data_IF_233563184999
#
_entry.id   IF_233563184999
#
_cell.length_a   1.000
_cell.length_b   1.000
_cell.length_c   1.000
_cell.angle_alpha   90.00
_cell.angle_beta   90.00
_cell.angle_gamma   90.00
#
_symmetry.space_group_name_H-M   'P 1'
#
loop_
_entity.id
_entity.type
_entity.pdbx_description
1 polymer ?
#
# COMPACT_ATOMS: atom_id res chain seq x y z
N UNK A 1 4.71 11.82 -0.82
CA UNK A 1 3.95 10.17 -1.09
C UNK A 1 4.47 9.26 -0.41
N UNK A 2 3.74 8.09 -0.17
CA UNK A 2 4.25 6.70 0.84
C UNK A 2 4.52 5.82 -0.29
N UNK A 3 5.75 5.20 -0.11
CA UNK A 3 6.04 4.04 -0.92
C UNK A 3 5.94 2.70 -0.27
N UNK A 4 5.18 1.51 -0.58
CA UNK A 4 5.28 0.35 0.60
C UNK A 4 6.04 -0.76 -0.98
N UNK A 5 7.16 -1.45 -0.53
CA UNK A 5 7.92 -2.39 -1.45
C UNK A 5 7.09 -4.07 -0.91
N UNK A 6 7.28 -4.96 -1.81
CA UNK A 6 6.96 -6.26 -0.99
C UNK A 6 8.30 -6.71 -2.24
N UNK A 7 8.93 -7.98 -1.47
CA UNK A 7 9.48 -8.71 -1.67
C UNK A 7 8.32 -10.20 -1.99
N UNK A 8 8.42 -10.87 -2.86
CA UNK A 8 7.63 -11.90 -2.96
C UNK A 8 8.06 -13.40 -3.59
N UNK A 9 7.85 -13.81 -3.06
CA UNK A 9 7.61 -15.87 -3.83
C UNK A 9 7.35 -15.78 -5.28
N UNK A 10 7.50 -16.49 -5.77
CA UNK A 10 7.11 -17.26 -6.99
C UNK A 10 5.50 -17.32 -7.01
N UNK A 11 4.16 -16.72 -7.57
CA UNK A 11 3.19 -17.10 -7.53
C UNK A 11 2.37 -16.13 -6.26
N UNK A 12 3.33 -15.20 -5.64
CA UNK A 12 2.03 -14.49 -4.57
C UNK A 12 2.04 -13.11 -5.16
N UNK A 13 2.39 -12.97 -5.69
CA UNK A 13 1.74 -11.38 -6.54
C UNK A 13 0.12 -11.44 -6.84
N UNK A 14 0.16 -11.64 -7.64
CA UNK A 14 -1.58 -11.94 -7.92
C UNK A 14 -2.41 -11.76 -6.48
N UNK A 15 -2.04 -12.77 -5.80
CA UNK A 15 -2.69 -12.50 -4.77
C UNK A 15 -2.48 -11.31 -3.74
N UNK A 16 -1.24 -10.80 -3.54
CA UNK A 16 -0.96 -9.71 -2.88
C UNK A 16 -2.06 -8.66 -3.78
N UNK A 17 -1.78 -8.42 -4.45
CA UNK A 17 -2.57 -7.24 -5.58
C UNK A 17 -4.30 -7.54 -5.54
N UNK A 18 -4.81 -8.90 -5.10
CA UNK A 18 -5.92 -8.79 -5.19
C UNK A 18 -6.16 -8.36 -3.82
N UNK A 19 -5.60 -8.33 -2.57
CA UNK A 19 -5.85 -7.99 -1.35
C UNK A 19 -5.80 -6.85 -1.51
N UNK A 20 -4.31 -6.09 -1.73
CA UNK A 20 -4.34 -4.86 -1.48
C UNK A 20 -5.37 -3.67 -2.06
N UNK A 21 -5.99 -4.20 -4.04
CA UNK A 21 -7.02 -3.64 -4.50
C UNK A 21 -8.45 -3.71 -3.30
N UNK A 22 -8.84 -5.01 -3.03
CA UNK A 22 -9.68 -5.50 -2.25
C UNK A 22 -9.91 -4.14 -0.76
N UNK A 23 -8.48 -4.38 -0.13
CA UNK A 23 -8.26 -3.02 0.75
C UNK A 23 -8.63 -1.98 0.61
N UNK A 24 -7.99 -1.07 -0.46
CA UNK A 24 -8.00 -0.30 -1.23
C UNK A 24 -9.58 0.37 -1.23
N UNK A 25 -9.99 -0.60 -2.09
CA UNK A 25 -11.52 -0.56 -2.65
C UNK A 25 -12.98 -0.67 -1.12
N UNK A 26 -12.72 -1.30 -0.26
CA UNK A 26 -13.57 -1.50 0.58
C UNK A 26 -13.48 -0.40 2.14
N UNK A 27 -12.30 0.08 2.39
CA UNK A 27 -11.64 0.39 3.53
C UNK A 27 -10.92 2.06 3.39
N UNK A 28 -10.27 2.15 1.95
CA UNK A 28 -9.71 3.02 2.20
C UNK A 28 -9.70 4.26 0.95
N UNK A 29 -10.87 3.95 0.03
CA UNK A 29 -10.90 4.61 -1.26
C UNK A 29 -12.02 5.69 -0.50
N UNK A 30 -12.50 5.88 0.97
CA UNK A 30 -13.29 7.00 1.00
C UNK A 30 -12.73 7.58 2.34
N UNK A 31 -11.33 6.78 2.28
CA UNK A 31 -10.81 7.74 3.83
C UNK A 31 -10.49 9.50 3.54
N UNK A 32 -10.62 10.32 4.62
CA UNK A 32 -10.23 11.11 4.26
C UNK A 32 -9.31 11.47 3.98
N UNK A 33 -8.46 12.63 2.80
CA UNK A 33 -7.21 12.58 2.47
C UNK A 33 -6.63 11.54 1.45
N UNK A 34 -6.76 10.57 1.25
CA UNK A 34 -6.66 9.50 0.17
C UNK A 34 -7.01 10.44 -1.55
N UNK A 35 -6.17 10.25 -1.87
CA UNK A 35 -6.23 10.69 -3.22
C UNK A 35 -5.45 9.75 -4.20
N UNK A 36 -4.77 8.60 -4.03
CA UNK A 36 -4.66 7.81 -5.03
C UNK A 36 -3.54 6.56 -4.38
N UNK A 37 -3.81 5.52 -5.44
CA UNK A 37 -3.02 4.21 -4.99
C UNK A 37 -2.70 3.91 -6.56
N UNK A 38 -1.38 3.59 -6.80
CA UNK A 38 -0.66 2.69 -8.17
C UNK A 38 0.39 1.56 -7.34
N UNK A 39 0.34 0.67 -8.18
CA UNK A 39 0.75 -0.76 -8.17
C UNK A 39 1.46 -0.87 -9.23
N UNK A 40 2.75 -1.18 -8.84
CA UNK A 40 3.73 -1.33 -9.67
C UNK A 40 5.17 -2.82 -9.49
N UNK A 41 5.29 -3.78 -10.58
CA UNK A 41 6.41 -4.80 -10.18
C UNK A 41 7.01 -4.16 -11.14
N UNK A 42 8.12 -5.05 -10.83
CA UNK A 42 9.03 -5.52 -11.97
C UNK A 42 8.83 -6.89 -12.52
N UNK A 43 9.58 -7.04 -14.08
CA UNK A 43 9.44 -7.95 -14.88
C UNK A 43 9.63 -9.56 -14.12
N UNK A 44 10.15 -9.70 -12.99
CA UNK A 44 10.76 -10.98 -12.53
C UNK A 44 9.23 -11.30 -11.39
N UNK A 45 8.27 -10.33 -11.37
CA UNK A 45 7.27 -10.01 -9.85
C UNK A 45 7.28 -10.54 -9.02
N UNK A 46 9.07 -10.38 -8.81
CA UNK A 46 9.24 -10.77 -7.02
C UNK A 46 8.96 -9.31 -6.49
N UNK A 47 9.15 -8.29 -7.13
CA UNK A 47 8.96 -6.95 -6.14
C UNK A 47 7.73 -6.67 -7.11
N UNK A 48 6.93 -5.85 -5.58
CA UNK A 48 5.78 -5.20 -5.67
C UNK A 48 6.49 -3.96 -5.00
N UNK A 49 5.56 -2.82 -5.61
CA UNK A 49 5.40 -1.37 -4.94
C UNK A 49 3.99 -0.44 -5.26
N UNK A 50 3.71 0.19 -3.65
CA UNK A 50 2.64 0.29 -3.82
C UNK A 50 2.80 1.90 -3.35
N UNK A 51 2.39 3.19 -4.52
CA UNK A 51 2.53 4.25 -4.58
C UNK A 51 1.39 4.51 -3.95
N UNK A 52 0.72 5.52 -3.00
CA UNK A 52 -0.24 5.70 -2.37
C UNK A 52 0.21 7.46 -1.70
N UNK A 53 -0.79 7.47 -2.44
CA UNK A 53 -0.75 9.62 -2.60
C UNK A 53 -1.92 10.18 -1.52
N UNK A 54 -1.38 10.88 -0.33
CA UNK A 54 -2.40 11.22 -0.07
C UNK A 54 -2.05 13.03 0.40
N UNK A 55 -3.28 13.85 0.74
CA UNK A 55 -3.43 14.93 0.77
C UNK A 55 -2.31 15.99 1.58
N UNK A 56 -1.67 14.85 2.69
CA UNK A 56 -0.72 15.39 3.44
C UNK A 56 -0.15 14.49 4.15
N UNK A 57 0.48 15.14 5.30
CA UNK A 57 1.10 13.72 6.36
C UNK A 57 0.36 13.32 7.26
N UNK A 58 -0.28 14.32 7.67
CA UNK A 58 -1.15 14.79 9.01
C UNK A 58 -2.18 13.22 8.14
N UNK A 59 -2.50 13.33 7.22
CA UNK A 59 -4.07 12.18 6.77
C UNK A 59 -3.43 10.84 6.37
N UNK A 60 -1.45 10.86 5.79
CA UNK A 60 -1.19 9.66 6.23
C UNK A 60 -1.20 8.79 7.55
N UNK A 61 -0.86 9.76 8.73
CA UNK A 61 -0.65 9.26 10.08
C UNK A 61 -1.88 8.48 10.63
N UNK A 62 -3.10 9.27 10.30
CA UNK A 62 -4.50 8.71 10.47
C UNK A 62 -4.30 7.41 9.80
N UNK A 63 -4.39 7.55 8.62
CA UNK A 63 -4.47 5.99 7.73
C UNK A 63 -3.87 5.00 8.45
N UNK A 64 -2.89 5.19 8.78
CA UNK A 64 -1.89 4.58 9.63
C UNK A 64 -2.39 3.62 10.77
N UNK A 65 -2.95 4.74 11.84
CA UNK A 65 -3.33 3.98 12.93
C UNK A 65 -4.73 3.33 12.56
N UNK A 66 -5.45 4.01 11.27
CA UNK A 66 -7.02 3.53 11.05
C UNK A 66 -6.45 1.41 10.46
N UNK A 67 -5.51 1.57 9.45
CA UNK A 67 -5.04 0.01 8.81
C UNK A 67 -4.39 -0.90 9.84
N UNK A 68 -3.73 0.07 11.07
CA UNK A 68 -3.67 -1.14 11.84
C UNK A 68 -4.99 -2.11 12.41
N UNK A 69 -5.61 -1.63 12.67
CA UNK A 69 -6.68 -2.07 12.69
C UNK A 69 -7.60 -3.08 11.79
N UNK A 70 -7.13 -2.68 10.66
CA UNK A 70 -7.73 -3.57 9.46
C UNK A 70 -7.17 -5.21 9.16
N UNK A 71 -8.25 -5.97 9.70
CA UNK A 71 -8.05 -7.07 9.31
C UNK A 71 -7.20 -7.71 7.60
N UNK A 72 -7.78 -6.89 7.09
CA UNK A 72 -7.37 -6.70 5.45
C UNK A 72 -5.97 -6.31 5.60
N UNK A 73 -5.49 -5.30 6.15
CA UNK A 73 -4.12 -4.70 6.17
C UNK A 73 -3.25 -5.80 7.09
N UNK A 74 -3.74 -6.33 8.10
CA UNK A 74 -2.93 -7.25 8.70
C UNK A 74 -2.20 -8.44 7.60
N UNK A 75 -3.28 -8.94 6.83
CA UNK A 75 -3.44 -9.71 5.69
C UNK A 75 -1.87 -9.10 4.76
N UNK A 76 -2.04 -7.96 4.50
CA UNK A 76 -1.12 -7.36 3.60
C UNK A 76 0.52 -6.89 4.35
N UNK A 77 0.33 -7.26 5.94
CA UNK A 77 1.55 -7.18 6.32
C UNK A 77 2.18 -8.38 7.02
N UNK A 78 1.59 -9.60 6.78
CA UNK A 78 2.63 -10.63 6.62
C UNK A 78 2.91 -10.90 5.56
N UNK A 79 2.89 -10.56 4.30
CA UNK A 79 4.30 -10.01 3.43
C UNK A 79 5.48 -9.21 4.11
N UNK A 80 5.37 -8.98 5.11
CA UNK A 80 6.64 -8.25 5.71
C UNK A 80 6.81 -6.76 4.82
N UNK A 81 6.22 -6.21 4.43
CA UNK A 81 6.38 -5.14 3.44
C UNK A 81 7.50 -4.02 3.77
N UNK A 82 8.47 -3.41 3.05
CA UNK A 82 9.27 -2.31 3.85
C UNK A 82 8.48 -0.46 3.29
N UNK A 83 8.36 -0.42 3.72
CA UNK A 83 8.21 1.20 3.96
C UNK A 83 8.67 2.20 3.99
N UNK A 84 8.90 3.53 3.10
CA UNK A 84 10.14 4.09 3.17
C UNK A 84 9.13 5.84 2.67
N UNK A 85 9.39 7.00 3.61
CA UNK A 85 8.87 8.02 2.73
C UNK A 85 9.33 8.55 2.14
N UNK A 86 8.43 9.04 0.96
CA UNK A 86 9.62 9.79 -0.12
C UNK A 86 8.72 11.18 -0.29
N UNK A 87 9.73 12.14 -0.83
CA UNK A 87 9.13 13.17 -1.41
C UNK A 87 9.69 13.48 -2.96
N UNK A 88 8.71 14.15 -3.28
CA UNK A 88 8.48 14.44 -5.02
C UNK A 88 9.64 15.72 -4.93
N UNK A 89 10.73 15.76 -5.82
CA UNK A 89 11.59 16.72 -5.76
C UNK A 89 11.27 17.51 -7.64
N UNK A 90 10.37 18.48 -6.80
CA UNK A 90 9.85 19.21 -7.86
C UNK A 90 10.78 20.18 -8.65
#
# INVERSE_FOLDING_TARGET
MHYVRFALQPGEKDSLIALIRNFFDKEVKTFEGFISFKLHANEEGTVLINYATWESVEHFQKFVAFAANSDISKQIQAFKPQSDRVYELV
#
